data_IF_785338686630
#
_entry.id   IF_785338686630
#
_cell.length_a   1.000
_cell.length_b   1.000
_cell.length_c   1.000
_cell.angle_alpha   90.00
_cell.angle_beta   90.00
_cell.angle_gamma   90.00
#
_symmetry.space_group_name_H-M   'P 1'
#
loop_
_entity.id
_entity.type
_entity.pdbx_description
1 polymer ?
#
# COMPACT_ATOMS: atom_id res chain seq x y z
N UNK A 1 2.40 48.99 8.72
CA UNK A 1 0.72 49.66 8.93
C UNK A 1 0.21 49.71 7.58
N UNK A 2 -0.20 48.16 7.19
CA UNK A 2 -1.45 48.57 5.96
C UNK A 2 -0.96 48.19 4.50
N UNK A 3 -0.88 46.95 4.04
CA UNK A 3 -0.98 46.44 3.06
C UNK A 3 -2.28 46.47 2.22
N UNK A 4 -2.96 47.73 1.55
CA UNK A 4 -3.63 46.84 0.84
C UNK A 4 -3.93 45.90 -0.11
N UNK A 5 -4.58 44.88 0.01
CA UNK A 5 -4.95 44.18 -1.29
C UNK A 5 -5.19 44.49 -2.35
N UNK A 6 -4.83 44.59 -3.77
CA UNK A 6 -5.59 44.78 -4.55
C UNK A 6 -5.75 43.25 -5.12
N UNK A 7 -6.91 43.39 -5.52
CA UNK A 7 -7.77 42.60 -6.22
C UNK A 7 -7.45 42.33 -7.53
N UNK A 8 -7.45 40.92 -8.15
CA UNK A 8 -6.92 40.78 -9.59
C UNK A 8 -7.88 40.12 -10.25
N UNK A 9 -9.47 40.44 -10.22
CA UNK A 9 -10.44 39.38 -11.05
C UNK A 9 -10.06 39.14 -12.57
N UNK A 10 -9.44 37.63 -12.53
CA UNK A 10 -9.37 37.74 -13.98
C UNK A 10 -11.00 36.39 -14.60
N UNK A 11 -11.05 36.79 -15.86
CA UNK A 11 -12.30 35.94 -16.34
C UNK A 11 -12.25 34.56 -16.11
N UNK A 12 -13.70 34.21 -15.87
CA UNK A 12 -14.10 32.85 -16.55
C UNK A 12 -14.60 32.71 -17.95
N UNK A 13 -13.89 32.36 -18.66
CA UNK A 13 -14.40 31.67 -19.94
C UNK A 13 -14.00 30.82 -20.51
N UNK A 14 -15.33 30.25 -20.68
CA UNK A 14 -15.83 28.99 -21.50
C UNK A 14 -15.21 27.38 -20.43
N UNK A 15 -16.06 26.67 -20.79
CA UNK A 15 -16.65 24.67 -20.32
C UNK A 15 -15.77 23.76 -21.27
N UNK A 16 -15.77 22.57 -20.56
CA UNK A 16 -15.34 21.48 -21.13
C UNK A 16 -13.81 20.82 -21.41
N UNK A 17 -13.25 20.68 -20.80
CA UNK A 17 -12.42 18.91 -20.47
C UNK A 17 -12.31 18.92 -18.64
N UNK A 18 -13.89 17.90 -18.56
CA UNK A 18 -13.41 17.11 -17.46
C UNK A 18 -12.90 16.15 -17.75
N UNK A 19 -11.38 16.28 -17.49
CA UNK A 19 -10.49 15.51 -16.62
C UNK A 19 -11.08 15.09 -15.54
N UNK A 20 -12.45 14.35 -14.99
CA UNK A 20 -11.87 14.06 -13.29
C UNK A 20 -10.85 13.05 -13.18
N UNK A 21 -9.77 14.55 -12.81
CA UNK A 21 -8.29 13.73 -12.41
C UNK A 21 -9.39 13.48 -10.91
N UNK A 22 -9.08 11.80 -10.95
CA UNK A 22 -9.77 11.37 -9.69
C UNK A 22 -8.41 12.10 -8.62
N UNK A 23 -8.95 12.31 -7.96
CA UNK A 23 -8.62 12.86 -6.28
C UNK A 23 -8.00 12.10 -5.85
N UNK A 24 -6.82 11.36 -6.23
CA UNK A 24 -6.11 10.36 -5.10
C UNK A 24 -6.48 10.92 -3.60
N UNK A 25 -7.38 10.20 -2.68
CA UNK A 25 -7.18 10.72 -1.49
C UNK A 25 -6.28 11.67 -0.89
N UNK A 26 -6.41 12.54 -0.51
CA UNK A 26 -4.96 13.15 0.39
C UNK A 26 -3.91 12.45 1.27
N UNK A 27 -2.62 12.52 0.43
CA UNK A 27 -1.98 11.56 1.09
C UNK A 27 -2.04 10.91 2.93
N UNK A 28 -2.31 9.65 3.61
CA UNK A 28 -2.61 9.78 4.61
C UNK A 28 -1.82 9.97 5.32
N UNK A 29 -2.03 10.98 6.53
CA UNK A 29 -0.92 11.93 7.10
C UNK A 29 0.37 10.89 7.52
N UNK A 30 1.32 11.48 7.35
CA UNK A 30 2.88 9.85 7.32
C UNK A 30 2.02 9.62 8.37
N UNK A 31 2.18 7.70 8.39
CA UNK A 31 1.87 6.54 9.28
C UNK A 31 2.91 6.35 10.14
N UNK A 32 4.00 7.12 10.72
CA UNK A 32 5.06 6.77 11.49
C UNK A 32 4.26 5.74 12.47
N UNK A 33 2.78 5.96 12.90
CA UNK A 33 2.63 4.79 14.20
C UNK A 33 2.38 3.23 13.42
N UNK A 34 1.71 3.25 12.35
CA UNK A 34 1.35 2.28 11.31
C UNK A 34 2.54 1.23 11.20
N UNK A 35 3.16 1.78 11.11
CA UNK A 35 4.99 1.00 10.74
C UNK A 35 5.51 0.72 12.16
N UNK A 36 5.16 1.31 13.40
CA UNK A 36 5.67 1.04 14.63
C UNK A 36 6.05 -0.57 15.08
N UNK A 37 7.61 -0.75 14.83
CA UNK A 37 7.97 -1.91 15.64
C UNK A 37 8.15 -3.04 14.05
N UNK A 38 8.03 -2.27 12.95
CA UNK A 38 9.08 -3.08 11.30
C UNK A 38 10.41 -2.61 11.57
N UNK A 39 10.93 -3.35 11.66
CA UNK A 39 12.76 -3.48 11.28
C UNK A 39 13.05 -3.24 9.83
N UNK A 40 13.41 -1.44 9.79
CA UNK A 40 14.63 -1.54 8.28
C UNK A 40 15.27 -2.18 7.77
N UNK A 41 15.03 -2.68 6.72
CA UNK A 41 15.77 -3.36 6.42
C UNK A 41 15.76 -5.21 6.29
N UNK A 42 14.69 -5.22 7.05
CA UNK A 42 14.52 -6.79 7.43
C UNK A 42 12.76 -6.96 6.86
N UNK A 43 12.63 -8.24 6.56
CA UNK A 43 11.07 -9.12 6.72
C UNK A 43 10.62 -9.16 7.95
N UNK A 44 9.88 -8.31 8.13
CA UNK A 44 8.84 -8.63 9.49
C UNK A 44 7.81 -9.02 9.55
N UNK A 45 7.14 -10.44 10.03
CA UNK A 45 5.80 -11.02 9.72
C UNK A 45 5.15 -10.15 10.84
N UNK A 46 3.96 -10.25 10.15
CA UNK A 46 2.29 -9.37 10.82
C UNK A 46 1.31 -10.03 10.67
N UNK A 47 0.35 -9.69 11.20
CA UNK A 47 -1.31 -10.15 11.43
C UNK A 47 -2.19 -9.21 11.32
N UNK A 48 -3.44 -9.03 10.71
CA UNK A 48 -4.45 -8.71 11.10
C UNK A 48 -5.54 -8.99 10.76
N UNK A 49 -6.34 -8.02 11.36
CA UNK A 49 -8.07 -8.86 11.45
C UNK A 49 -8.79 -8.08 10.50
N UNK A 50 -9.59 -8.61 9.34
CA UNK A 50 -10.52 -8.03 8.46
C UNK A 50 -11.85 -9.16 8.59
N UNK A 51 -12.56 -8.50 8.91
CA UNK A 51 -14.04 -8.89 9.00
C UNK A 51 -13.90 -10.50 9.44
N UNK A 52 -13.59 -10.45 10.74
CA UNK A 52 -13.62 -11.41 11.74
C UNK A 52 -12.42 -12.52 11.21
N UNK A 53 -12.02 -12.20 10.22
CA UNK A 53 -10.42 -13.48 9.89
C UNK A 53 -9.35 -12.91 9.44
N UNK A 54 -8.66 -13.60 10.59
CA UNK A 54 -7.28 -13.22 11.19
C UNK A 54 -6.50 -13.55 9.60
N UNK A 55 -5.79 -12.43 9.22
CA UNK A 55 -4.60 -12.67 8.07
C UNK A 55 -3.10 -12.55 8.37
N UNK A 56 -2.41 -13.41 8.10
CA UNK A 56 -0.97 -13.54 8.27
C UNK A 56 -0.74 -12.69 6.80
N UNK A 57 0.51 -11.61 6.83
CA UNK A 57 1.61 -11.23 6.13
C UNK A 57 2.81 -10.60 6.51
N UNK A 58 3.78 -10.44 5.54
CA UNK A 58 5.18 -10.29 5.64
C UNK A 58 5.35 -8.37 5.26
N UNK A 59 5.81 -7.60 5.78
CA UNK A 59 6.31 -6.67 5.50
C UNK A 59 8.01 -6.11 5.21
N UNK A 60 8.63 -5.53 4.45
CA UNK A 60 9.56 -5.36 3.89
C UNK A 60 10.08 -3.60 4.16
N UNK A 61 10.29 -2.81 4.79
CA UNK A 61 10.88 -1.93 5.03
C UNK A 61 12.09 -1.13 4.12
N UNK A 62 11.68 -0.48 3.42
CA UNK A 62 12.94 -0.20 2.17
C UNK A 62 13.97 0.52 3.17
N UNK A 63 15.47 0.52 2.81
CA UNK A 63 16.59 1.06 3.45
C UNK A 63 16.52 3.10 4.15
N UNK A 64 15.77 2.88 2.72
CA UNK A 64 16.08 4.66 3.34
C UNK A 64 14.33 5.01 3.66
N UNK A 65 14.06 4.08 4.47
CA UNK A 65 12.46 4.47 4.82
C UNK A 65 12.36 5.38 6.18
N UNK A 66 11.78 6.37 5.53
CA UNK A 66 11.60 7.53 6.72
C UNK A 66 10.14 7.98 6.56
N UNK A 67 9.55 7.89 8.31
CA UNK A 67 8.35 7.76 8.23
C UNK A 67 7.65 9.02 8.33
N UNK A 68 8.47 10.17 8.07
CA UNK A 68 7.84 11.09 7.84
C UNK A 68 7.35 11.09 5.99
N UNK A 69 7.68 10.59 5.55
CA UNK A 69 7.26 10.43 4.05
C UNK A 69 7.13 9.46 3.71
N UNK A 70 5.31 9.91 2.83
CA UNK A 70 4.72 8.31 2.57
C UNK A 70 5.02 7.73 1.51
N UNK A 71 5.41 6.96 1.62
CA UNK A 71 5.71 5.56 0.23
C UNK A 71 4.76 5.17 -0.21
N UNK A 72 4.82 4.19 -1.28
CA UNK A 72 4.14 3.56 -2.09
C UNK A 72 3.89 1.82 -1.79
N UNK A 73 2.81 1.13 -1.28
CA UNK A 73 2.75 0.23 -1.33
C UNK A 73 2.74 -0.99 -2.31
N UNK A 74 3.70 -1.75 -2.27
CA UNK A 74 3.15 -3.15 -3.09
C UNK A 74 3.52 -4.36 -2.48
N UNK A 75 2.04 -4.88 -2.83
CA UNK A 75 1.13 -6.26 -2.92
C UNK A 75 2.20 -7.06 -3.58
N UNK A 76 3.06 -7.84 -3.13
CA UNK A 76 3.22 -8.76 -4.18
C UNK A 76 2.80 -10.51 -3.85
N UNK A 77 2.36 -11.13 -4.14
CA UNK A 77 1.17 -12.51 -4.05
C UNK A 77 2.04 -13.69 -4.34
N UNK A 78 1.87 -14.16 -3.53
CA UNK A 78 2.82 -16.02 -3.90
C UNK A 78 1.93 -16.93 -4.79
N UNK A 79 2.78 -17.60 -5.32
CA UNK A 79 2.22 -18.79 -6.38
C UNK A 79 1.13 -19.98 -5.07
N UNK A 80 0.37 -20.57 -5.70
CA UNK A 80 -0.20 -21.84 -5.18
C UNK A 80 0.70 -22.93 -4.00
N UNK A 81 0.82 -23.30 -3.17
CA UNK A 81 1.04 -23.67 -2.33
C UNK A 81 2.81 -23.44 -1.76
N UNK A 82 2.60 -21.84 -2.02
CA UNK A 82 4.20 -21.35 -1.69
C UNK A 82 3.68 -20.04 -0.49
N UNK A 83 4.45 -19.13 -0.07
CA UNK A 83 4.28 -18.71 1.33
C UNK A 83 4.87 -17.21 1.25
N UNK A 84 4.68 -16.22 1.69
CA UNK A 84 5.45 -14.70 1.26
C UNK A 84 6.82 -14.71 1.56
N UNK A 85 7.60 -15.46 2.44
CA UNK A 85 9.29 -15.20 2.57
C UNK A 85 9.97 -16.15 1.41
N UNK A 86 8.95 -17.29 0.88
CA UNK A 86 9.37 -17.34 -0.57
C UNK A 86 9.36 -16.80 -1.83
N UNK A 87 7.92 -16.07 -1.64
CA UNK A 87 7.79 -15.00 -2.89
C UNK A 87 9.28 -13.38 -2.82
N UNK A 88 9.18 -13.22 -1.61
CA UNK A 88 10.08 -11.82 -1.33
C UNK A 88 11.52 -12.72 -1.44
N UNK A 89 11.94 -14.09 -1.71
CA UNK A 89 12.73 -14.49 -2.44
C UNK A 89 13.42 -14.62 -3.57
N UNK A 90 11.92 -15.02 -4.46
CA UNK A 90 11.96 -15.39 -5.85
C UNK A 90 12.13 -14.28 -6.96
N UNK A 91 10.95 -13.16 -6.05
CA UNK A 91 10.71 -11.75 -6.55
C UNK A 91 11.91 -11.07 -6.75
N UNK A 92 13.04 -10.69 -5.94
CA UNK A 92 14.18 -10.14 -5.95
C UNK A 92 13.76 -8.80 -5.57
N UNK A 93 12.58 -8.41 -4.96
CA UNK A 93 12.50 -6.78 -5.36
C UNK A 93 12.57 -6.05 -4.15
N UNK A 94 13.34 -6.72 -3.05
CA UNK A 94 14.26 -5.45 -1.58
C UNK A 94 14.91 -4.74 -2.64
N UNK A 95 15.88 -4.64 -3.45
CA UNK A 95 16.84 -4.00 -3.97
C UNK A 95 16.12 -2.74 -4.83
N UNK A 96 14.61 -3.06 -5.76
CA UNK A 96 14.19 -2.23 -6.55
C UNK A 96 13.52 -1.91 -5.20
N UNK A 97 12.90 -2.01 -4.07
CA UNK A 97 12.39 -1.16 -2.84
C UNK A 97 13.58 -0.02 -2.40
N UNK A 98 14.68 -0.34 -2.25
CA UNK A 98 15.62 0.29 -1.68
C UNK A 98 15.80 1.56 -2.32
N UNK A 99 16.11 1.47 -4.26
CA UNK A 99 16.45 2.15 -5.03
C UNK A 99 15.43 3.31 -4.91
N UNK A 100 13.83 2.71 -5.09
CA UNK A 100 12.90 3.41 -6.05
C UNK A 100 12.08 3.89 -4.81
N UNK A 101 12.25 3.35 -3.36
CA UNK A 101 11.18 3.76 -2.41
C UNK A 101 9.75 3.24 -2.52
N UNK A 102 9.56 2.29 -2.12
CA UNK A 102 8.38 1.37 -1.90
C UNK A 102 8.33 0.60 -0.98
N UNK A 103 7.28 0.24 -0.25
CA UNK A 103 7.38 -1.07 1.06
C UNK A 103 6.43 -2.13 0.01
N UNK A 104 7.26 -3.14 0.56
CA UNK A 104 6.85 -4.37 0.12
C UNK A 104 6.10 -5.33 0.99
N UNK A 105 4.60 -5.53 0.64
CA UNK A 105 3.99 -6.70 1.49
C UNK A 105 3.69 -7.69 0.98
N UNK A 106 4.01 -9.19 1.31
CA UNK A 106 3.71 -10.25 1.06
C UNK A 106 2.85 -11.08 1.84
N UNK A 107 1.94 -11.05 1.18
CA UNK A 107 0.63 -11.47 2.25
C UNK A 107 0.36 -12.98 2.12
N UNK A 108 -0.08 -14.11 3.20
CA UNK A 108 -0.48 -15.13 2.99
C UNK A 108 -1.50 -15.73 2.53
N UNK A 109 -1.89 -16.23 1.92
CA UNK A 109 -3.17 -17.35 1.13
C UNK A 109 -3.37 -18.10 2.33
N UNK A 110 -4.71 -18.69 2.38
CA UNK A 110 -4.90 -19.58 3.22
C UNK A 110 -5.57 -21.23 2.47
N UNK A 111 -5.69 -22.11 3.29
CA UNK A 111 -5.73 -23.46 3.42
C UNK A 111 -4.47 -24.55 3.33
N UNK A 112 -5.10 -25.62 3.01
CA UNK A 112 -3.70 -26.57 2.55
C UNK A 112 -4.07 -27.30 1.86
N UNK A 113 -3.42 -26.98 0.47
CA UNK A 113 -2.33 -26.49 0.47
C UNK A 113 -2.75 -24.87 0.42
N UNK A 114 -1.91 -23.70 0.50
CA UNK A 114 -1.75 -22.62 0.22
C UNK A 114 -2.44 -21.97 -0.88
N UNK A 115 -4.12 -21.35 -0.83
CA UNK A 115 -4.25 -20.83 -2.50
C UNK A 115 -5.03 -19.63 -2.65
N UNK A 116 -4.95 -18.59 -3.64
CA UNK A 116 -6.05 -17.68 -2.92
C UNK A 116 -7.01 -18.01 -4.09
N UNK A 117 -8.08 -17.67 -3.08
CA UNK A 117 -10.03 -17.76 -3.45
C UNK A 117 -9.79 -16.35 -4.45
N UNK A 118 -9.92 -16.40 -5.69
CA UNK A 118 -10.19 -15.13 -6.88
C UNK A 118 -11.51 -15.14 -7.30
N UNK A 119 -12.22 -15.81 -6.29
CA UNK A 119 -14.10 -15.89 -6.95
C UNK A 119 -14.63 -14.23 -7.03
N UNK A 120 -15.29 -14.28 -8.28
CA UNK A 120 -15.58 -13.09 -8.04
C UNK A 120 -16.59 -12.21 -7.03
N UNK A 121 -16.41 -11.50 -6.86
CA UNK A 121 -17.48 -10.80 -5.34
C UNK A 121 -16.70 -9.97 -4.29
N UNK A 122 -15.83 -8.65 -4.31
CA UNK A 122 -15.06 -8.47 -3.18
C UNK A 122 -15.90 -8.37 -1.99
N UNK A 123 -17.14 -8.31 -1.44
CA UNK A 123 -17.73 -8.14 -0.08
C UNK A 123 -17.93 -9.27 0.34
N UNK A 124 -17.81 -10.63 -0.59
CA UNK A 124 -17.71 -12.13 -0.28
C UNK A 124 -16.84 -13.04 0.12
N UNK A 125 -15.66 -12.02 -0.87
CA UNK A 125 -14.11 -12.63 -0.99
C UNK A 125 -13.22 -12.25 -0.10
N UNK A 126 -13.10 -13.33 1.19
CA UNK A 126 -12.32 -13.05 2.10
C UNK A 126 -10.75 -12.83 1.76
N UNK A 127 -10.25 -13.45 0.72
CA UNK A 127 -9.09 -13.31 0.09
C UNK A 127 -8.74 -11.36 -0.39
N UNK A 128 -9.88 -10.91 -1.33
CA UNK A 128 -9.70 -9.91 -2.52
C UNK A 128 -10.51 -9.12 -1.15
N UNK A 129 -11.29 -8.72 0.36
CA UNK A 129 -11.18 -8.26 0.66
C UNK A 129 -9.88 -8.18 2.12
N UNK A 130 -9.24 -8.92 2.27
CA UNK A 130 -7.42 -8.64 2.47
C UNK A 130 -6.76 -8.31 1.69
N UNK A 131 -6.56 -8.01 0.66
CA UNK A 131 -5.59 -7.36 -0.13
C UNK A 131 -6.20 -5.86 -1.05
N UNK A 132 -7.37 -5.39 -0.56
CA UNK A 132 -8.05 -3.99 -0.85
C UNK A 132 -8.26 -3.22 0.08
#
# INVERSE_FOLDING_TARGET
MGWRKRLWAWLCWLPLVGCAANEFPEPIPAGAERFAGYAVGYLTPATLERDGVERSYWVYLPAGYDASQPLPLVVNLHAYNAAGPKQEQISRMRPLADVHGFILVYPEARGEPAAWDFTPGLAANADTQFIA
#
